data_IF_008663883365
#
_entry.id   IF_008663883365
#
_cell.length_a   1.000
_cell.length_b   1.000
_cell.length_c   1.000
_cell.angle_alpha   90.00
_cell.angle_beta   90.00
_cell.angle_gamma   90.00
#
_symmetry.space_group_name_H-M   'P 1'
#
loop_
_entity.id
_entity.type
_entity.pdbx_description
1 polymer ?
#
# COMPACT_ATOMS: atom_id res chain seq x y z
N UNK A 1 -16.30 -58.12 44.90
CA UNK A 1 -16.99 -57.44 43.97
C UNK A 1 -18.34 -58.75 44.16
N UNK A 2 -19.28 -58.62 44.26
CA UNK A 2 -20.39 -59.76 43.64
C UNK A 2 -20.55 -59.77 42.19
N UNK A 3 -21.20 -60.57 41.56
CA UNK A 3 -21.49 -61.04 40.37
C UNK A 3 -22.41 -60.11 39.93
N UNK A 4 -23.53 -59.92 40.60
CA UNK A 4 -24.60 -58.77 40.50
C UNK A 4 -24.17 -57.49 40.01
N UNK A 5 -23.26 -56.86 41.08
CA UNK A 5 -22.29 -55.99 40.65
C UNK A 5 -21.43 -55.21 39.33
N UNK A 6 -20.42 -56.63 39.38
CA UNK A 6 -19.89 -57.20 37.80
C UNK A 6 -21.20 -56.25 36.83
N UNK A 7 -21.96 -56.98 36.69
CA UNK A 7 -22.59 -56.90 35.54
C UNK A 7 -23.36 -55.94 35.36
N UNK A 8 -23.56 -55.31 36.83
CA UNK A 8 -24.54 -53.72 36.91
C UNK A 8 -23.36 -52.76 36.27
N UNK A 9 -22.16 -52.70 36.51
CA UNK A 9 -20.93 -51.94 36.30
C UNK A 9 -20.48 -51.87 34.57
N UNK A 10 -20.68 -52.88 34.27
CA UNK A 10 -20.47 -53.21 32.50
C UNK A 10 -22.03 -52.81 32.45
N UNK A 11 -23.15 -52.92 32.15
CA UNK A 11 -24.29 -52.31 31.56
C UNK A 11 -24.07 -50.39 31.95
N UNK A 12 -24.00 -50.35 32.95
CA UNK A 12 -23.56 -48.57 33.65
C UNK A 12 -22.63 -48.27 32.41
N UNK A 13 -21.31 -48.70 32.27
CA UNK A 13 -20.82 -48.36 31.18
C UNK A 13 -20.97 -48.65 29.99
N UNK A 14 -21.74 -49.37 29.65
CA UNK A 14 -22.19 -49.96 27.92
C UNK A 14 -22.96 -48.67 27.85
N UNK A 15 -23.91 -48.32 28.71
CA UNK A 15 -25.17 -47.44 28.45
C UNK A 15 -24.70 -46.10 28.24
N UNK A 16 -23.19 -45.67 29.11
CA UNK A 16 -23.15 -44.49 29.62
C UNK A 16 -22.01 -44.26 28.28
N UNK A 17 -20.68 -44.70 28.42
CA UNK A 17 -19.47 -44.46 27.57
C UNK A 17 -19.60 -44.93 26.69
N UNK A 18 -19.52 -46.66 26.17
CA UNK A 18 -19.73 -47.35 25.03
C UNK A 18 -20.67 -46.61 23.73
N UNK A 19 -22.14 -45.96 24.17
CA UNK A 19 -22.83 -45.12 23.43
C UNK A 19 -21.91 -43.95 22.99
N UNK A 20 -21.48 -43.25 24.10
CA UNK A 20 -20.13 -42.27 23.43
C UNK A 20 -19.47 -42.51 22.32
N UNK A 21 -18.89 -43.74 22.88
CA UNK A 21 -18.06 -44.31 22.14
C UNK A 21 -18.41 -44.06 20.62
N UNK A 22 -19.70 -45.10 20.48
CA UNK A 22 -20.28 -45.69 18.83
C UNK A 22 -20.57 -44.02 17.63
N UNK A 23 -20.88 -42.94 18.89
CA UNK A 23 -21.50 -41.50 18.33
C UNK A 23 -20.19 -40.99 17.82
N UNK A 24 -19.36 -40.95 18.33
CA UNK A 24 -17.78 -40.40 18.31
C UNK A 24 -17.36 -40.61 16.92
N UNK A 25 -17.55 -42.25 17.24
CA UNK A 25 -17.06 -43.21 16.01
C UNK A 25 -17.78 -42.44 14.56
N UNK A 26 -19.47 -42.34 14.79
CA UNK A 26 -19.99 -42.25 13.78
C UNK A 26 -19.68 -40.72 13.19
N UNK A 27 -19.51 -39.71 14.23
CA UNK A 27 -19.28 -37.98 14.49
C UNK A 27 -18.07 -38.24 13.61
N UNK A 28 -16.79 -38.57 13.70
CA UNK A 28 -15.80 -39.01 12.96
C UNK A 28 -15.75 -39.53 11.51
N UNK A 29 -16.78 -40.74 11.21
CA UNK A 29 -16.65 -40.73 10.05
C UNK A 29 -17.47 -39.68 9.01
N UNK A 30 -18.78 -39.46 9.72
CA UNK A 30 -19.34 -38.55 8.93
C UNK A 30 -18.52 -37.04 8.58
N UNK A 31 -17.74 -36.45 9.84
CA UNK A 31 -17.15 -35.43 9.46
C UNK A 31 -16.24 -35.60 8.49
N UNK A 32 -15.29 -36.76 8.49
CA UNK A 32 -14.58 -36.96 7.72
C UNK A 32 -14.79 -37.36 6.02
N UNK A 33 -16.20 -37.94 5.97
CA UNK A 33 -16.51 -37.73 4.34
C UNK A 33 -17.40 -36.37 4.31
N UNK A 34 -17.62 -35.45 4.83
CA UNK A 34 -18.26 -33.76 4.64
C UNK A 34 -16.70 -33.40 4.25
N UNK A 35 -15.50 -33.56 4.99
CA UNK A 35 -14.36 -33.07 5.21
C UNK A 35 -13.96 -32.95 3.44
N UNK A 36 -13.72 -34.60 3.20
CA UNK A 36 -13.23 -34.88 1.71
C UNK A 36 -14.33 -34.31 0.45
N UNK A 37 -15.71 -34.66 1.13
CA UNK A 37 -16.67 -33.97 -0.15
C UNK A 37 -16.15 -32.53 -0.11
N UNK A 38 -16.41 -31.66 0.28
CA UNK A 38 -16.01 -30.36 0.53
C UNK A 38 -14.34 -30.27 -0.40
N UNK A 39 -13.63 -30.92 0.30
CA UNK A 39 -12.22 -30.80 -0.39
C UNK A 39 -12.23 -31.26 -2.22
N UNK A 40 -13.08 -32.72 -2.43
CA UNK A 40 -13.03 -32.80 -3.50
C UNK A 40 -13.65 -31.95 -4.70
N UNK A 41 -15.03 -31.58 -3.79
CA UNK A 41 -15.79 -30.02 -4.57
C UNK A 41 -14.97 -28.89 -5.03
N UNK A 42 -14.40 -28.33 -3.76
CA UNK A 42 -13.18 -27.35 -4.26
C UNK A 42 -12.61 -27.86 -5.04
N UNK A 43 -11.50 -29.08 -5.73
CA UNK A 43 -10.62 -29.78 -6.06
C UNK A 43 -11.39 -29.80 -7.56
N UNK A 44 -12.59 -29.84 -7.89
CA UNK A 44 -13.69 -29.80 -8.85
C UNK A 44 -13.93 -28.76 -9.39
N UNK A 45 -13.65 -27.56 -9.17
CA UNK A 45 -13.45 -26.13 -9.26
C UNK A 45 -12.20 -25.58 -9.94
N UNK A 46 -11.37 -26.30 -9.45
CA UNK A 46 -9.57 -26.15 -9.67
C UNK A 46 -10.05 -26.33 -11.27
N UNK A 47 -10.04 -27.36 -11.62
CA UNK A 47 -10.13 -27.94 -13.22
C UNK A 47 -10.77 -26.46 -13.89
N UNK A 48 -11.87 -26.43 -13.71
CA UNK A 48 -12.66 -25.13 -14.69
C UNK A 48 -11.64 -24.30 -14.60
N UNK A 49 -11.01 -23.88 -13.17
CA UNK A 49 -10.40 -22.27 -13.19
C UNK A 49 -8.96 -22.47 -13.84
N UNK A 50 -8.09 -24.21 -13.77
CA UNK A 50 -6.70 -24.12 -14.70
C UNK A 50 -7.17 -24.12 -16.00
N UNK A 51 -8.37 -24.49 -16.74
CA UNK A 51 -8.46 -24.10 -18.03
C UNK A 51 -8.86 -22.74 -18.53
N UNK A 52 -8.49 -21.50 -17.55
CA UNK A 52 -8.80 -20.39 -17.80
C UNK A 52 -7.11 -19.60 -17.50
N UNK A 53 -6.46 -20.52 -17.15
CA UNK A 53 -5.21 -19.79 -16.92
C UNK A 53 -4.58 -19.00 -15.95
N UNK A 54 -5.89 -18.84 -14.62
CA UNK A 54 -5.94 -17.47 -13.70
C UNK A 54 -4.79 -17.88 -12.37
N UNK A 55 -4.88 -19.28 -12.42
CA UNK A 55 -4.48 -19.96 -10.99
C UNK A 55 -3.37 -20.79 -10.87
N UNK A 56 -2.45 -21.11 -10.47
CA UNK A 56 -1.35 -21.82 -10.05
C UNK A 56 -1.95 -23.37 -9.18
N UNK A 57 -1.53 -24.46 -9.72
CA UNK A 57 -2.59 -25.48 -9.83
C UNK A 57 -1.71 -26.34 -8.30
N UNK A 58 -0.58 -25.91 -8.53
CA UNK A 58 0.16 -26.25 -7.26
C UNK A 58 0.06 -25.48 -5.80
N UNK A 59 -0.01 -24.43 -6.04
CA UNK A 59 -0.64 -23.65 -4.71
C UNK A 59 -1.90 -23.58 -3.96
N UNK A 60 -2.53 -24.05 -5.39
CA UNK A 60 -4.03 -24.10 -5.15
C UNK A 60 -3.87 -25.45 -3.85
N UNK A 61 -3.76 -26.43 -4.65
CA UNK A 61 -3.97 -27.88 -4.18
C UNK A 61 -2.97 -28.54 -2.89
N UNK A 62 -1.78 -27.45 -2.75
CA UNK A 62 -1.35 -27.31 -1.11
C UNK A 62 -1.89 -26.60 -0.30
N UNK A 63 -2.73 -25.66 -0.35
CA UNK A 63 -3.29 -25.01 0.68
C UNK A 63 -4.70 -26.03 1.14
N UNK A 64 -5.36 -26.21 0.06
CA UNK A 64 -6.45 -27.11 0.16
C UNK A 64 -6.26 -28.42 0.81
N UNK A 65 -4.75 -29.04 0.78
CA UNK A 65 -4.24 -30.00 1.94
C UNK A 65 -3.93 -29.59 3.11
N UNK A 66 -3.48 -28.79 2.97
CA UNK A 66 -3.00 -28.25 4.40
C UNK A 66 -4.38 -27.94 5.45
N UNK A 67 -5.64 -27.24 4.58
CA UNK A 67 -6.91 -26.70 4.98
C UNK A 67 -7.47 -28.43 5.35
N UNK A 68 -7.42 -29.25 4.64
CA UNK A 68 -7.72 -30.10 5.07
C UNK A 68 -7.37 -31.23 6.47
N UNK A 69 -6.24 -30.93 6.55
CA UNK A 69 -5.28 -31.63 7.54
C UNK A 69 -5.79 -31.29 8.87
N UNK A 70 -5.78 -29.58 8.52
CA UNK A 70 -6.39 -28.77 10.27
C UNK A 70 -7.51 -28.94 10.38
N UNK A 71 -8.41 -29.01 9.19
CA UNK A 71 -10.02 -29.20 9.67
C UNK A 71 -10.09 -30.82 10.77
N UNK A 72 -9.16 -31.94 10.19
CA UNK A 72 -9.32 -33.21 10.70
C UNK A 72 -8.80 -33.14 12.00
N UNK A 73 -7.63 -32.42 12.46
CA UNK A 73 -7.07 -32.81 13.48
C UNK A 73 -8.08 -32.00 14.78
N UNK A 74 -8.59 -30.42 13.97
CA UNK A 74 -9.82 -30.05 15.09
C UNK A 74 -11.29 -31.29 15.01
N UNK A 75 -11.26 -31.94 14.34
CA UNK A 75 -12.20 -32.77 14.29
C UNK A 75 -11.70 -33.72 15.63
N UNK A 76 -10.74 -34.27 15.55
CA UNK A 76 -10.24 -35.58 16.30
C UNK A 76 -10.42 -34.55 17.98
N UNK A 77 -9.24 -33.80 17.86
CA UNK A 77 -9.68 -32.99 19.42
C UNK A 77 -10.85 -32.82 19.79
N UNK A 78 -11.35 -32.20 19.13
CA UNK A 78 -13.13 -32.31 19.54
C UNK A 78 -13.69 -33.36 19.93
N UNK A 79 -13.41 -34.09 19.22
CA UNK A 79 -14.22 -35.61 19.77
C UNK A 79 -13.23 -36.52 20.86
N UNK A 80 -12.28 -36.30 21.57
CA UNK A 80 -11.46 -36.71 22.01
C UNK A 80 -11.61 -36.15 23.36
N UNK A 81 -12.17 -35.12 23.28
CA UNK A 81 -12.83 -34.06 24.35
C UNK A 81 -14.81 -34.32 24.81
N UNK A 82 -15.25 -34.98 23.46
CA UNK A 82 -16.62 -35.19 23.76
C UNK A 82 -16.57 -36.80 24.25
N UNK A 83 -15.47 -37.39 24.54
CA UNK A 83 -15.41 -39.07 25.36
C UNK A 83 -15.08 -38.65 26.71
N UNK A 84 -14.68 -37.25 26.89
CA UNK A 84 -14.59 -36.77 28.38
C UNK A 84 -12.98 -36.86 28.67
N UNK A 85 -12.19 -37.51 27.69
CA UNK A 85 -10.66 -37.22 28.13
C UNK A 85 -10.07 -35.88 28.24
N UNK A 86 -9.13 -35.47 29.11
CA UNK A 86 -8.45 -34.57 29.19
C UNK A 86 -7.67 -33.73 27.64
N UNK A 87 -8.32 -32.93 27.03
CA UNK A 87 -7.46 -32.41 25.81
C UNK A 87 -6.54 -31.24 25.85
N UNK A 88 -6.13 -30.72 27.39
CA UNK A 88 -5.91 -29.20 27.57
C UNK A 88 -4.31 -29.43 26.98
N UNK A 89 -3.56 -30.21 27.33
CA UNK A 89 -2.00 -29.86 26.64
C UNK A 89 -2.35 -30.11 25.22
N UNK A 90 -3.41 -30.71 24.60
CA UNK A 90 -3.04 -30.63 23.42
C UNK A 90 -4.23 -29.48 22.64
N UNK A 91 -5.08 -29.20 23.52
CA UNK A 91 -4.92 -27.74 23.01
C UNK A 91 -4.36 -26.31 23.31
N UNK A 92 -3.20 -27.04 24.22
CA UNK A 92 -2.89 -25.45 24.48
C UNK A 92 -1.43 -25.69 23.57
N UNK A 93 -0.61 -26.92 23.19
CA UNK A 93 -0.05 -27.23 22.06
C UNK A 93 -0.49 -26.85 20.54
N UNK A 94 -1.68 -27.07 19.99
CA UNK A 94 -1.85 -25.85 18.77
C UNK A 94 -2.06 -24.29 19.15
N UNK A 95 -2.69 -23.73 20.26
CA UNK A 95 -3.17 -22.68 20.56
C UNK A 95 -1.62 -21.80 20.27
N UNK A 96 -1.07 -23.05 21.04
CA UNK A 96 0.76 -22.05 20.91
C UNK A 96 1.18 -22.52 18.95
N UNK A 97 1.27 -23.66 18.51
CA UNK A 97 1.28 -23.53 16.82
C UNK A 97 0.53 -22.53 16.10
N UNK A 98 -0.41 -22.30 16.66
CA UNK A 98 -1.31 -21.51 16.14
C UNK A 98 -0.99 -19.99 16.07
N UNK A 99 -0.97 -19.71 17.26
CA UNK A 99 0.15 -18.27 18.04
C UNK A 99 1.21 -18.34 16.54
N UNK A 100 2.58 -19.04 16.25
CA UNK A 100 3.74 -19.43 15.52
C UNK A 100 2.95 -18.75 13.82
N UNK A 101 2.12 -19.94 13.68
CA UNK A 101 1.41 -19.55 12.28
C UNK A 101 1.27 -18.51 11.69
N UNK A 102 0.56 -17.78 13.13
CA UNK A 102 -0.09 -16.26 12.67
C UNK A 102 0.60 -15.24 12.72
N UNK A 103 1.83 -15.48 13.46
CA UNK A 103 2.92 -14.70 13.39
C UNK A 103 3.65 -14.71 11.71
N UNK A 104 3.85 -15.73 11.61
CA UNK A 104 4.24 -16.10 10.38
C UNK A 104 3.94 -15.65 9.07
N UNK A 105 2.35 -15.77 8.96
CA UNK A 105 1.30 -15.42 7.96
C UNK A 105 1.10 -13.63 8.03
N UNK A 106 1.67 -13.15 9.26
CA UNK A 106 0.93 -11.58 9.62
C UNK A 106 1.33 -10.90 8.80
N UNK A 107 2.51 -10.74 7.57
CA UNK A 107 2.68 -9.77 6.64
C UNK A 107 2.29 -9.96 5.51
N UNK A 108 1.57 -11.14 5.17
CA UNK A 108 0.64 -11.37 4.20
C UNK A 108 -0.93 -10.86 4.13
N UNK A 109 -1.31 -11.12 5.41
CA UNK A 109 -2.77 -10.66 6.13
C UNK A 109 -2.41 -9.14 6.18
N UNK A 110 -1.55 -8.29 6.49
CA UNK A 110 -1.36 -7.27 6.43
C UNK A 110 -1.79 -6.39 4.91
N UNK A 111 -1.31 -7.10 3.91
CA UNK A 111 -1.08 -6.57 2.64
C UNK A 111 -2.49 -6.97 2.03
N UNK A 112 -3.02 -8.08 2.47
CA UNK A 112 -4.40 -8.42 2.12
C UNK A 112 -5.32 -7.38 2.55
N UNK A 113 -5.21 -7.28 4.03
CA UNK A 113 -5.79 -6.44 4.48
C UNK A 113 -5.66 -4.71 3.63
N UNK A 114 -4.66 -4.43 4.18
CA UNK A 114 -4.25 -3.20 3.38
C UNK A 114 -5.03 -3.25 1.80
N UNK A 115 -4.79 -3.79 0.59
CA UNK A 115 -5.39 -3.91 -0.14
C UNK A 115 -6.73 -4.12 -0.04
N UNK A 116 -7.49 -4.78 0.50
CA UNK A 116 -8.74 -4.30 0.86
C UNK A 116 -9.11 -3.12 0.97
N UNK A 117 -8.16 -2.15 2.31
CA UNK A 117 -8.83 -0.82 2.66
C UNK A 117 -8.70 -0.06 1.12
N UNK A 118 -7.56 0.17 0.73
CA UNK A 118 -7.22 0.50 -0.70
C UNK A 118 -8.50 0.92 -1.35
N UNK A 119 -9.09 -0.40 -2.04
CA UNK A 119 -9.97 -0.46 -3.14
C UNK A 119 -11.13 0.01 -2.34
N UNK A 120 -11.44 0.34 -1.21
CA UNK A 120 -12.40 0.70 -0.56
C UNK A 120 -12.50 1.98 -0.53
N UNK A 121 -11.27 2.71 0.24
CA UNK A 121 -11.37 3.93 0.22
C UNK A 121 -11.06 5.27 -0.81
N UNK A 122 -10.30 4.37 -1.58
CA UNK A 122 -9.65 4.91 -2.82
C UNK A 122 -9.16 6.31 -2.86
N UNK A 123 -7.94 6.43 -2.19
CA UNK A 123 -7.09 7.38 -1.98
C UNK A 123 -6.43 7.85 -3.57
N UNK A 124 -6.30 6.78 -4.04
CA UNK A 124 -5.60 6.69 -5.69
C UNK A 124 -6.37 5.92 -6.22
N UNK A 125 -6.19 6.10 -8.00
CA UNK A 125 -6.59 5.36 -8.53
C UNK A 125 -5.79 4.65 -9.51
N UNK A 126 -6.22 3.73 -10.59
CA UNK A 126 -5.43 3.47 -11.78
C UNK A 126 -5.21 4.88 -12.53
N UNK A 127 -4.15 5.11 -13.00
CA UNK A 127 -3.52 6.09 -13.88
C UNK A 127 -3.21 7.46 -13.28
N UNK A 128 -3.56 7.71 -11.71
CA UNK A 128 -2.70 8.67 -10.69
C UNK A 128 -1.46 8.40 -10.60
N UNK A 129 -0.96 9.51 -10.64
CA UNK A 129 0.36 9.90 -10.70
C UNK A 129 0.58 10.38 -8.84
N UNK A 130 1.11 9.04 -7.94
CA UNK A 130 1.29 9.31 -6.50
C UNK A 130 2.57 8.93 -6.05
N UNK A 131 2.83 9.55 -4.87
CA UNK A 131 4.43 9.15 -4.20
C UNK A 131 3.94 8.75 -2.72
N UNK A 132 4.79 7.91 -2.30
CA UNK A 132 4.65 6.97 -1.24
C UNK A 132 5.74 6.28 -1.10
N UNK A 133 6.11 5.55 0.20
CA UNK A 133 7.09 4.62 0.56
C UNK A 133 8.28 4.92 -0.13
N UNK A 134 8.49 6.23 -0.35
CA UNK A 134 9.68 6.50 -1.27
C UNK A 134 9.98 6.45 -2.76
N UNK A 135 9.10 6.18 -2.92
CA UNK A 135 8.72 5.93 -4.61
C UNK A 135 7.82 6.95 -5.17
N UNK A 136 7.65 7.82 -6.40
CA UNK A 136 6.80 8.28 -7.05
C UNK A 136 6.20 7.69 -8.44
N UNK A 137 5.35 7.42 -9.10
CA UNK A 137 4.93 6.89 -10.12
C UNK A 137 3.62 6.77 -10.36
N UNK A 138 3.18 6.47 -11.57
CA UNK A 138 1.51 6.62 -12.21
C UNK A 138 1.53 5.04 -11.64
N UNK A 139 0.42 4.99 -11.51
CA UNK A 139 -0.26 3.26 -10.73
C UNK A 139 -1.26 2.85 -12.01
N UNK A 140 0.15 1.73 -12.25
CA UNK A 140 -0.74 0.60 -13.00
C UNK A 140 -1.88 -0.30 -12.91
N UNK A 141 -1.48 -0.87 -11.85
CA UNK A 141 -2.66 -1.81 -11.08
C UNK A 141 -3.00 -1.97 -9.67
N UNK A 142 -3.50 -1.85 -9.19
CA UNK A 142 -4.05 -2.68 -7.50
C UNK A 142 -4.33 -3.82 -7.78
N UNK A 143 -3.26 -4.94 -7.09
CA UNK A 143 -3.50 -5.86 -6.79
C UNK A 143 -3.87 -5.92 -5.29
N UNK A 144 -4.51 -7.60 -5.13
CA UNK A 144 -4.90 -7.59 -3.95
C UNK A 144 -3.84 -7.72 -2.39
N UNK A 145 -2.70 -7.89 -2.73
CA UNK A 145 -1.55 -7.68 -1.78
C UNK A 145 -0.64 -6.35 -2.13
N UNK A 146 -0.66 -5.90 -3.18
CA UNK A 146 0.62 -4.73 -3.87
C UNK A 146 0.07 -4.23 -4.64
N UNK A 147 0.34 -2.70 -4.93
CA UNK A 147 0.15 -1.80 -5.88
C UNK A 147 1.37 -1.87 -7.03
N UNK A 148 1.12 -1.78 -8.05
CA UNK A 148 1.98 -1.65 -9.69
C UNK A 148 1.99 -0.33 -9.43
N UNK A 149 3.26 0.47 -9.92
CA UNK A 149 3.62 1.91 -10.46
C UNK A 149 4.64 2.00 -11.10
N UNK A 150 4.37 2.70 -12.29
CA UNK A 150 5.54 3.07 -12.80
C UNK A 150 6.01 4.43 -12.81
N UNK A 151 7.58 4.34 -12.62
CA UNK A 151 8.15 5.60 -12.51
C UNK A 151 8.12 6.60 -13.58
N UNK A 152 8.89 7.52 -13.72
CA UNK A 152 8.75 8.51 -15.16
C UNK A 152 10.04 8.46 -15.62
N UNK A 153 11.01 7.23 -15.24
CA UNK A 153 11.81 6.65 -16.14
C UNK A 153 12.06 5.25 -16.31
N UNK A 154 10.31 5.14 -16.34
CA UNK A 154 10.31 3.57 -17.22
C UNK A 154 10.54 1.82 -16.23
N UNK A 155 10.77 2.48 -15.06
CA UNK A 155 10.75 1.03 -14.26
C UNK A 155 9.61 0.82 -13.50
N UNK A 156 9.52 -0.45 -13.40
CA UNK A 156 7.97 -1.37 -12.04
C UNK A 156 8.25 -1.10 -10.82
N UNK A 157 7.87 -0.30 -10.01
CA UNK A 157 7.59 -1.00 -8.54
C UNK A 157 6.38 -1.41 -7.71
N UNK A 158 6.70 -2.29 -7.24
CA UNK A 158 5.49 -3.44 -6.80
C UNK A 158 5.55 -3.17 -5.15
N UNK A 159 4.62 -2.21 -4.81
CA UNK A 159 4.34 -1.40 -3.36
C UNK A 159 3.66 -2.29 -2.54
N UNK A 160 3.79 -2.80 -1.39
CA UNK A 160 3.22 -3.60 -0.75
C UNK A 160 1.97 -3.32 -0.14
N UNK A 161 0.70 -3.63 -0.08
CA UNK A 161 -0.47 -2.73 0.43
C UNK A 161 -0.81 -2.41 1.85
N UNK A 162 -0.27 -3.09 2.62
CA UNK A 162 -0.23 -3.33 3.98
C UNK A 162 0.29 -1.82 4.37
N UNK A 163 1.54 -1.66 3.91
CA UNK A 163 2.57 -0.27 4.18
C UNK A 163 1.94 0.81 3.35
N UNK A 164 1.72 0.79 2.27
CA UNK A 164 1.16 1.73 0.98
C UNK A 164 -0.23 2.54 1.95
N UNK A 165 -0.92 0.90 2.64
CA UNK A 165 -2.30 1.64 3.39
C UNK A 165 -2.32 2.19 4.64
N UNK A 166 -0.57 2.32 5.21
CA UNK A 166 -0.54 2.79 6.52
C UNK A 166 0.43 4.24 6.39
N UNK A 167 0.59 3.95 5.31
CA UNK A 167 1.55 5.65 5.21
C UNK A 167 1.24 6.53 4.38
N UNK A 168 1.79 7.73 4.56
CA UNK A 168 1.58 9.08 3.55
C UNK A 168 1.14 8.49 2.04
N UNK A 169 0.31 9.55 1.52
CA UNK A 169 0.66 9.32 -0.35
C UNK A 169 -0.40 10.69 -0.37
N UNK A 170 0.89 10.93 -1.61
CA UNK A 170 0.49 12.16 -2.35
C UNK A 170 -0.07 11.95 -3.03
N UNK A 171 -0.70 12.60 -3.83
CA UNK A 171 -1.82 12.03 -4.65
C UNK A 171 -1.39 13.10 -5.72
N UNK A 172 -0.97 13.29 -7.11
CA UNK A 172 -0.58 14.51 -7.80
C UNK A 172 -1.62 14.59 -8.25
N UNK A 173 -2.33 13.54 -8.98
CA UNK A 173 -3.61 13.67 -9.79
C UNK A 173 -5.06 13.76 -9.38
N UNK A 174 -5.30 13.51 -8.16
CA UNK A 174 -6.47 14.04 -7.86
C UNK A 174 -7.16 15.29 -7.87
N UNK A 175 -6.88 16.47 -7.95
CA UNK A 175 -7.02 17.99 -7.88
C UNK A 175 -6.37 17.74 -9.34
N UNK A 176 -7.48 18.48 -10.40
CA UNK A 176 -7.61 19.28 -12.08
C UNK A 176 -6.83 20.33 -12.08
N UNK A 177 -6.15 20.86 -10.76
CA UNK A 177 -5.43 22.61 -11.04
C UNK A 177 -3.80 22.07 -9.88
N UNK A 178 -2.85 22.74 -10.10
CA UNK A 178 -1.56 22.35 -9.73
C UNK A 178 -1.04 24.09 -9.88
N UNK A 179 -0.58 24.04 -8.51
CA UNK A 179 0.63 25.18 -8.33
C UNK A 179 2.24 25.10 -8.68
N UNK A 180 2.29 25.82 -9.52
CA UNK A 180 3.93 25.90 -10.16
C UNK A 180 4.95 26.72 -9.42
N UNK A 181 5.49 26.16 -8.11
CA UNK A 181 6.50 26.93 -7.40
C UNK A 181 8.21 27.20 -7.72
N UNK A 182 8.11 28.39 -7.82
CA UNK A 182 9.31 29.10 -8.57
C UNK A 182 10.14 30.16 -7.77
N UNK A 183 11.44 29.48 -7.75
CA UNK A 183 12.20 30.90 -7.19
C UNK A 183 13.46 31.44 -8.44
N UNK A 184 13.67 32.60 -8.15
CA UNK A 184 14.37 33.20 -8.94
C UNK A 184 15.26 34.48 -8.32
N UNK A 185 16.43 34.58 -8.44
CA UNK A 185 17.47 35.09 -8.06
C UNK A 185 18.05 36.03 -8.67
N UNK A 186 18.08 37.70 -8.15
CA UNK A 186 18.39 38.42 -8.87
C UNK A 186 19.38 39.36 -7.77
N UNK A 187 20.30 40.02 -8.61
CA UNK A 187 21.61 41.01 -7.83
C UNK A 187 20.66 41.49 -6.70
N UNK A 188 21.58 42.41 -5.41
CA UNK A 188 20.79 43.35 -4.61
C UNK A 188 20.97 44.75 -5.26
N UNK A 189 21.75 45.03 -6.18
CA UNK A 189 21.37 46.24 -7.06
C UNK A 189 20.77 46.61 -7.77
N UNK A 190 19.53 45.14 -8.09
CA UNK A 190 18.89 45.22 -9.24
C UNK A 190 17.46 45.64 -8.64
N UNK A 191 16.23 46.63 -9.80
CA UNK A 191 15.30 46.61 -9.11
C UNK A 191 14.47 45.93 -9.32
N UNK A 192 14.24 45.15 -7.72
CA UNK A 192 12.96 43.85 -6.94
C UNK A 192 11.81 44.50 -7.77
N UNK A 193 11.27 45.55 -8.09
CA UNK A 193 10.07 46.35 -8.69
C UNK A 193 10.01 45.85 -10.08
N UNK A 194 10.83 45.76 -10.77
CA UNK A 194 11.04 45.94 -12.27
C UNK A 194 11.28 44.15 -12.12
N UNK A 195 12.03 43.55 -11.58
CA UNK A 195 12.17 42.38 -12.36
C UNK A 195 10.72 41.35 -11.46
N UNK A 196 9.84 41.85 -10.40
CA UNK A 196 8.16 41.12 -10.35
C UNK A 196 8.06 41.10 -11.75
N UNK A 197 7.82 42.67 -12.26
CA UNK A 197 6.92 42.89 -13.39
C UNK A 197 7.39 42.09 -14.86
N UNK A 198 8.50 42.31 -14.61
CA UNK A 198 8.73 40.73 -16.15
C UNK A 198 8.53 39.88 -15.98
N UNK A 199 9.06 39.30 -14.51
CA UNK A 199 8.19 37.81 -14.47
C UNK A 199 6.30 37.82 -14.12
N UNK A 200 5.99 39.01 -14.22
CA UNK A 200 4.20 38.94 -14.29
C UNK A 200 4.16 38.81 -15.94
N UNK A 201 4.92 39.68 -16.80
CA UNK A 201 4.64 39.77 -18.00
C UNK A 201 5.23 38.68 -19.31
N UNK A 202 5.77 37.81 -18.25
CA UNK A 202 6.43 36.41 -18.82
C UNK A 202 5.41 35.49 -18.37
N UNK A 203 4.89 35.27 -17.38
CA UNK A 203 3.38 34.47 -16.99
C UNK A 203 2.28 35.25 -17.77
N UNK A 204 1.76 36.44 -18.14
CA UNK A 204 0.77 36.67 -18.93
C UNK A 204 0.86 36.53 -20.08
N UNK A 205 1.73 35.88 -20.85
CA UNK A 205 2.12 35.76 -22.48
C UNK A 205 2.07 33.84 -22.36
N UNK A 206 2.02 33.26 -21.06
CA UNK A 206 1.73 31.82 -21.11
C UNK A 206 0.68 31.43 -21.28
N UNK A 207 -0.18 31.13 -22.25
CA UNK A 207 -2.21 30.80 -22.14
C UNK A 207 -1.70 29.67 -21.04
N UNK A 208 -0.88 28.58 -20.27
CA UNK A 208 -1.17 27.57 -19.70
C UNK A 208 -1.59 27.84 -18.18
N UNK A 209 -1.23 29.11 -18.55
CA UNK A 209 -1.21 29.69 -16.77
C UNK A 209 -2.39 30.69 -16.57
N UNK A 210 -3.27 29.81 -15.36
CA UNK A 210 -4.46 30.16 -14.99
C UNK A 210 -4.58 32.18 -14.44
N UNK A 211 -5.59 32.91 -14.67
CA UNK A 211 -5.69 33.91 -14.17
C UNK A 211 -6.44 34.55 -12.71
N UNK A 212 -7.06 32.86 -12.56
CA UNK A 212 -7.84 32.59 -11.29
C UNK A 212 -7.53 30.97 -10.69
N UNK A 213 -6.66 31.49 -9.72
CA UNK A 213 -6.65 32.13 -8.45
C UNK A 213 -5.09 32.72 -9.26
N UNK A 214 -4.75 34.35 -9.03
CA UNK A 214 -3.66 35.01 -8.86
C UNK A 214 -2.69 34.75 -9.27
N UNK A 215 -1.22 34.90 -10.08
CA UNK A 215 0.29 34.62 -9.68
C UNK A 215 0.57 35.38 -8.33
N UNK A 216 1.46 34.80 -7.56
CA UNK A 216 1.99 35.50 -6.80
C UNK A 216 3.48 35.61 -7.17
N UNK A 217 4.02 36.72 -6.95
CA UNK A 217 5.46 37.25 -7.19
C UNK A 217 5.64 38.47 -5.74
N UNK A 218 6.22 37.35 -5.00
CA UNK A 218 6.65 38.02 -3.88
C UNK A 218 8.73 38.28 -3.62
N UNK A 219 8.95 39.29 -2.84
CA UNK A 219 10.67 39.20 -2.25
C UNK A 219 10.52 38.02 -1.10
N UNK A 220 10.79 36.61 -1.26
CA UNK A 220 11.15 35.47 -0.43
C UNK A 220 11.52 35.91 0.64
N UNK A 221 13.14 36.35 0.24
CA UNK A 221 14.16 36.10 1.48
C UNK A 221 15.50 36.99 0.75
N UNK A 222 16.25 37.67 1.87
CA UNK A 222 17.82 38.13 1.33
C UNK A 222 19.05 37.00 1.69
N UNK A 223 19.30 36.47 0.33
CA UNK A 223 20.54 35.30 -0.08
C UNK A 223 21.41 36.00 0.51
N UNK A 224 22.21 35.17 0.58
CA UNK A 224 24.22 35.50 1.20
C UNK A 224 24.58 36.29 -0.27
N UNK A 225 23.99 36.43 -1.53
CA UNK A 225 24.50 36.87 -2.58
C UNK A 225 23.73 37.46 -3.48
N UNK A 226 22.14 36.78 -3.17
CA UNK A 226 20.86 37.54 -4.11
C UNK A 226 19.50 37.89 -3.54
N UNK A 227 19.04 38.42 -3.57
CA UNK A 227 17.23 38.89 -2.94
C UNK A 227 16.84 37.38 -4.34
N UNK A 228 16.30 36.87 -3.44
CA UNK A 228 15.48 35.38 -3.92
C UNK A 228 14.12 36.23 -4.04
N UNK A 229 13.45 35.57 -5.33
CA UNK A 229 11.85 35.95 -5.64
C UNK A 229 11.17 35.11 -5.38
N UNK A 230 10.22 34.57 -4.81
CA UNK A 230 9.17 33.64 -4.81
C UNK A 230 8.24 33.77 -5.85
N UNK A 231 7.94 32.71 -7.24
CA UNK A 231 7.04 33.14 -8.33
C UNK A 231 5.67 31.91 -7.92
N UNK A 232 4.83 32.10 -8.14
CA UNK A 232 3.39 30.56 -7.81
C UNK A 232 2.80 31.01 -8.99
N UNK A 233 2.78 29.84 -9.99
CA UNK A 233 1.58 30.26 -10.82
C UNK A 233 0.53 28.97 -10.73
N UNK A 234 -0.53 29.15 -10.86
CA UNK A 234 -1.48 28.05 -11.21
C UNK A 234 -1.91 27.57 -12.62
N UNK A 235 -1.70 26.33 -13.15
CA UNK A 235 -2.03 25.68 -14.04
C UNK A 235 -3.04 23.98 -14.10
N UNK A 236 -3.37 23.91 -14.92
CA UNK A 236 -3.69 22.63 -15.27
C UNK A 236 -2.68 21.87 -14.41
N UNK A 237 -3.07 20.41 -14.07
CA UNK A 237 -2.46 19.61 -13.49
C UNK A 237 -1.33 18.54 -14.69
N UNK A 238 -1.73 19.05 -16.28
CA UNK A 238 -1.58 17.84 -17.17
C UNK A 238 -0.37 18.96 -17.39
N UNK A 239 -0.39 20.11 -16.96
CA UNK A 239 0.23 21.71 -17.69
C UNK A 239 1.42 21.67 -17.05
N UNK A 240 1.61 21.29 -15.72
CA UNK A 240 2.54 21.51 -14.35
C UNK A 240 3.86 21.95 -15.17
N UNK A 241 4.43 20.59 -15.62
CA UNK A 241 5.99 20.94 -16.28
C UNK A 241 6.19 21.52 -17.29
N UNK A 242 5.17 21.90 -18.01
CA UNK A 242 5.31 22.36 -19.21
C UNK A 242 5.56 23.94 -18.62
N UNK A 243 4.80 24.34 -17.78
CA UNK A 243 4.60 25.48 -17.25
C UNK A 243 6.49 25.92 -16.24
N UNK A 244 6.34 24.73 -15.64
CA UNK A 244 7.53 24.55 -15.14
C UNK A 244 8.58 24.68 -15.69
N UNK A 245 8.67 24.36 -16.98
CA UNK A 245 10.03 25.05 -17.80
C UNK A 245 10.03 25.80 -18.43
N UNK A 246 8.86 26.44 -18.94
CA UNK A 246 8.39 27.45 -19.85
C UNK A 246 8.67 28.64 -18.79
N UNK A 247 8.34 28.87 -17.73
CA UNK A 247 8.61 29.93 -16.89
C UNK A 247 10.04 29.57 -16.87
N UNK A 248 10.32 28.66 -16.23
CA UNK A 248 12.36 29.15 -15.84
C UNK A 248 12.96 29.42 -17.05
N UNK A 249 12.84 28.77 -18.18
CA UNK A 249 13.15 29.41 -19.61
C UNK A 249 13.32 30.75 -19.85
N UNK A 250 12.02 31.25 -19.81
CA UNK A 250 11.82 32.64 -20.61
C UNK A 250 11.76 33.84 -19.40
N UNK A 251 12.01 33.21 -18.08
CA UNK A 251 12.09 34.60 -17.32
C UNK A 251 13.37 34.78 -17.33
N UNK A 252 14.37 33.49 -17.18
CA UNK A 252 15.92 33.87 -17.52
C UNK A 252 16.01 35.05 -18.94
N UNK A 253 15.30 34.47 -19.75
CA UNK A 253 15.89 35.17 -21.30
C UNK A 253 14.82 36.54 -20.75
N UNK A 254 14.05 36.71 -20.67
CA UNK A 254 13.30 37.93 -20.20
C UNK A 254 14.70 38.97 -19.14
N UNK A 255 14.80 38.13 -18.53
CA UNK A 255 15.94 39.20 -17.20
C UNK A 255 17.45 39.49 -18.22
N UNK A 256 17.91 38.60 -18.76
CA UNK A 256 18.93 38.56 -20.00
C UNK A 256 18.68 40.29 -20.71
N UNK A 257 17.48 40.65 -21.75
CA UNK A 257 17.07 41.24 -21.85
C UNK A 257 16.67 42.90 -21.79
N UNK A 258 16.41 42.60 -20.13
CA UNK A 258 16.24 44.00 -19.67
C UNK A 258 17.04 44.31 -18.70
N UNK A 259 17.98 43.69 -18.56
CA UNK A 259 19.47 43.85 -18.05
C UNK A 259 19.24 43.28 -16.45
N UNK A 260 18.13 42.78 -16.11
CA UNK A 260 18.44 41.96 -14.52
C UNK A 260 19.19 40.63 -14.48
N UNK A 261 20.42 41.04 -13.28
CA UNK A 261 21.41 39.90 -13.23
C UNK A 261 20.90 39.10 -12.49
N UNK A 262 21.21 37.62 -12.68
CA UNK A 262 21.25 36.74 -11.37
C UNK A 262 22.57 36.63 -11.26
N UNK A 263 23.03 36.98 -10.32
CA UNK A 263 24.40 37.18 -9.78
C UNK A 263 24.96 35.50 -9.55
N UNK A 264 26.66 35.47 -9.79
CA UNK A 264 27.21 34.69 -9.06
C UNK A 264 27.54 34.61 -7.64
N UNK A 265 27.88 33.79 -7.01
CA UNK A 265 28.19 33.74 -5.47
C UNK A 265 29.33 35.07 -5.18
N UNK A 266 29.14 35.98 -4.66
CA UNK A 266 29.85 36.63 -4.06
C UNK A 266 30.83 36.58 -3.09
N UNK A 267 31.85 37.20 -3.10
CA UNK A 267 32.77 37.14 -1.73
C UNK A 267 33.78 38.08 -1.80
N UNK A 268 33.12 38.76 -0.83
CA UNK A 268 34.44 39.99 0.12
C UNK A 268 35.94 39.51 1.31
N UNK A 269 36.69 39.71 0.55
CA UNK A 269 38.25 39.06 0.06
C UNK A 269 38.73 40.60 1.07
N UNK A 270 39.58 40.14 2.01
CA UNK A 270 40.39 41.14 2.60
C UNK A 270 41.50 40.43 3.30
N UNK A 271 42.82 41.13 2.25
CA UNK A 271 43.94 40.53 1.71
C UNK A 271 44.53 41.27 2.89
N UNK A 272 45.57 40.88 4.20
CA UNK A 272 46.05 41.45 4.70
C UNK A 272 47.65 41.89 4.36
N UNK A 273 47.84 42.65 4.07
CA UNK A 273 49.85 42.60 3.75
C UNK A 273 50.57 42.36 4.80
N UNK A 274 51.13 42.00 5.35
CA UNK A 274 52.01 41.86 6.13
C UNK A 274 53.49 42.51 6.11
#
# INVERSE_FOLDING_TARGET
MTWEQFWQTIQNWATTTGIKIVIAIVLLIVSFAIINRIAKSIASREKKLEATGKVDKTLYRTLSYVFKIILKILVVIALIGYLGLDTSGISALVASLGVGVGLAVNGALSNFAGGVLLLVTRPFKVDDYIESCGYSGTVEDIFICNTKIRTPDNKVVYLPNGKLSTSEVVNYSEKDLRRVDLSFSIAYSDDFAKARQIILDVAAKDELILKDPDCLVRMNSHGDSAIVIAAKFWCKNADYWTVYFNMTENVKKAFDENGIEIPFNQLDVHVKND
#
